data_IF_436193325500
#
_entry.id   IF_436193325500
#
_cell.length_a   1.000
_cell.length_b   1.000
_cell.length_c   1.000
_cell.angle_alpha   90.00
_cell.angle_beta   90.00
_cell.angle_gamma   90.00
#
_symmetry.space_group_name_H-M   'P 1'
#
loop_
_entity.id
_entity.type
_entity.pdbx_description
1 polymer ?
#
# COMPACT_ATOMS: atom_id res chain seq x y z
N UNK A 1 8.57 -25.23 -28.23
CA UNK A 1 9.50 -23.71 -27.46
C UNK A 1 9.04 -22.41 -27.45
N UNK A 2 8.06 -22.33 -26.39
CA UNK A 2 7.15 -21.00 -26.26
C UNK A 2 8.23 -20.88 -24.81
N UNK A 3 8.95 -19.83 -24.46
CA UNK A 3 9.18 -19.02 -23.35
C UNK A 3 8.43 -18.19 -22.61
N UNK A 4 8.15 -19.23 -21.40
CA UNK A 4 7.40 -18.38 -20.65
C UNK A 4 8.04 -17.90 -19.36
N UNK A 5 8.58 -16.91 -19.45
CA UNK A 5 9.40 -15.89 -18.41
C UNK A 5 9.35 -14.27 -18.81
N UNK A 6 8.19 -14.15 -18.62
CA UNK A 6 8.36 -12.67 -18.92
C UNK A 6 7.33 -12.06 -17.42
N UNK A 7 8.23 -11.87 -16.19
CA UNK A 7 7.74 -11.23 -15.31
C UNK A 7 7.25 -9.40 -15.57
N UNK A 8 6.00 -9.59 -14.98
CA UNK A 8 5.53 -8.30 -15.39
C UNK A 8 6.16 -7.09 -14.66
N UNK A 9 6.99 -7.21 -13.46
CA UNK A 9 7.84 -6.60 -12.76
C UNK A 9 9.02 -6.67 -13.27
N UNK A 10 9.56 -7.18 -14.21
CA UNK A 10 10.76 -6.63 -14.89
C UNK A 10 10.64 -5.90 -15.86
N UNK A 11 9.37 -5.54 -16.99
CA UNK A 11 9.38 -4.10 -17.38
C UNK A 11 8.64 -2.87 -16.98
N UNK A 12 8.40 -2.80 -15.76
CA UNK A 12 8.44 -1.40 -14.68
C UNK A 12 10.18 -1.13 -14.79
N UNK A 13 11.04 -1.99 -14.05
CA UNK A 13 12.52 -1.93 -13.81
C UNK A 13 13.23 -1.31 -14.74
N UNK A 14 13.04 -1.21 -16.36
CA UNK A 14 13.82 -0.83 -17.13
C UNK A 14 13.84 0.11 -18.31
N UNK A 15 12.68 1.26 -18.13
CA UNK A 15 12.95 2.15 -18.70
C UNK A 15 13.17 3.57 -18.12
N UNK A 16 14.79 2.96 -18.12
CA UNK A 16 15.28 4.07 -17.73
C UNK A 16 16.48 3.89 -18.90
N UNK A 17 16.82 4.92 -19.70
CA UNK A 17 17.13 5.47 -21.17
C UNK A 17 17.37 4.92 -21.84
N UNK A 18 16.09 5.36 -23.34
CA UNK A 18 16.60 5.70 -24.66
C UNK A 18 15.70 7.14 -25.14
N UNK A 19 16.21 8.07 -25.56
CA UNK A 19 15.67 9.06 -26.23
C UNK A 19 15.93 8.68 -27.51
N UNK A 20 14.94 8.54 -28.28
CA UNK A 20 15.13 8.88 -29.79
C UNK A 20 13.85 9.18 -30.58
N UNK A 21 13.28 10.52 -30.86
CA UNK A 21 12.78 11.01 -31.78
C UNK A 21 12.61 10.41 -33.42
N UNK A 22 11.08 10.32 -33.37
CA UNK A 22 10.78 10.39 -34.94
C UNK A 22 9.86 11.09 -35.02
N UNK A 23 9.95 12.04 -36.20
CA UNK A 23 8.72 12.45 -36.94
C UNK A 23 8.55 12.25 -38.53
N UNK A 24 7.42 11.36 -38.85
CA UNK A 24 6.60 11.48 -39.88
C UNK A 24 5.45 11.80 -39.98
N UNK A 25 4.62 13.00 -40.60
CA UNK A 25 4.00 13.31 -41.24
C UNK A 25 3.08 12.91 -42.36
N UNK A 26 2.25 12.84 -42.89
CA UNK A 26 1.29 13.29 -43.93
C UNK A 26 0.01 12.65 -44.62
N UNK A 27 -1.07 13.33 -44.17
CA UNK A 27 -2.29 13.58 -44.67
C UNK A 27 -3.00 13.04 -45.72
N UNK A 28 -4.23 12.42 -45.82
CA UNK A 28 -5.59 13.52 -47.00
C UNK A 28 -6.73 13.18 -46.41
N UNK A 29 -7.61 14.08 -46.72
CA UNK A 29 -8.98 14.06 -46.24
C UNK A 29 -9.91 13.79 -47.45
N UNK A 30 -11.60 14.33 -47.71
CA UNK A 30 -12.58 14.11 -46.56
C UNK A 30 -13.75 13.26 -46.90
N UNK A 31 -14.63 13.20 -46.37
CA UNK A 31 -16.08 12.53 -46.54
C UNK A 31 -17.12 12.65 -46.29
N UNK A 32 -17.97 13.33 -46.64
CA UNK A 32 -19.35 14.36 -46.09
C UNK A 32 -20.46 13.66 -45.67
N UNK A 33 -21.14 14.16 -45.15
CA UNK A 33 -22.90 14.50 -44.36
C UNK A 33 -23.55 13.07 -44.15
N UNK A 34 -23.79 13.58 -42.86
CA UNK A 34 -25.16 13.02 -42.47
C UNK A 34 -25.61 13.56 -40.91
N UNK A 35 -26.51 14.67 -40.89
CA UNK A 35 -27.04 14.75 -39.75
C UNK A 35 -28.56 14.45 -40.04
N UNK A 36 -29.08 13.27 -38.77
CA UNK A 36 -30.07 12.85 -38.17
C UNK A 36 -30.00 12.63 -36.96
N UNK A 37 -31.14 13.39 -35.83
CA UNK A 37 -31.58 12.48 -35.02
C UNK A 37 -31.57 12.19 -33.20
N UNK A 38 -32.20 12.87 -32.71
CA UNK A 38 -32.35 12.61 -31.40
C UNK A 38 -33.14 11.56 -31.33
N UNK A 39 -32.92 10.71 -30.18
CA UNK A 39 -33.19 9.18 -29.92
C UNK A 39 -32.50 9.05 -28.53
N UNK A 40 -33.91 8.38 -27.83
CA UNK A 40 -34.51 8.30 -26.99
C UNK A 40 -33.58 7.55 -26.05
N UNK A 41 -33.37 7.59 -24.35
CA UNK A 41 -33.30 6.87 -23.48
C UNK A 41 -33.76 5.73 -23.87
N UNK A 42 -33.07 4.24 -24.14
CA UNK A 42 -33.58 3.00 -24.04
C UNK A 42 -33.11 2.33 -22.77
N UNK A 43 -34.49 2.70 -21.59
CA UNK A 43 -34.78 1.82 -20.43
C UNK A 43 -34.60 0.35 -20.75
N UNK A 44 -33.01 -0.33 -21.46
CA UNK A 44 -32.84 -1.82 -21.08
C UNK A 44 -32.84 -1.86 -20.51
N UNK A 45 -33.71 -2.85 -19.35
CA UNK A 45 -34.16 -3.27 -18.10
C UNK A 45 -33.02 -4.32 -18.11
N UNK A 46 -32.08 -4.56 -17.66
CA UNK A 46 -31.09 -5.00 -17.36
C UNK A 46 -31.26 -5.99 -16.23
N UNK A 47 -31.06 -6.95 -16.47
CA UNK A 47 -31.22 -8.07 -15.25
C UNK A 47 -30.59 -7.43 -14.11
N UNK A 48 -31.11 -7.21 -13.06
CA UNK A 48 -30.40 -6.70 -11.67
C UNK A 48 -29.53 -7.83 -10.90
N UNK A 49 -29.18 -8.81 -11.31
CA UNK A 49 -28.18 -9.67 -11.30
C UNK A 49 -26.63 -9.59 -12.03
N UNK A 50 -26.35 -9.05 -12.77
CA UNK A 50 -24.92 -8.62 -13.61
C UNK A 50 -24.76 -6.78 -13.09
N UNK A 51 -25.66 -5.94 -12.37
CA UNK A 51 -24.89 -4.90 -12.42
C UNK A 51 -24.06 -4.56 -11.74
N UNK A 52 -22.72 -4.16 -11.95
CA UNK A 52 -21.58 -3.80 -11.44
C UNK A 52 -22.06 -2.34 -10.36
N UNK A 53 -21.15 -1.86 -9.19
CA UNK A 53 -21.60 -0.78 -8.92
C UNK A 53 -21.10 0.70 -9.64
N UNK A 54 -21.57 1.50 -9.18
CA UNK A 54 -20.78 2.76 -9.88
C UNK A 54 -19.52 3.21 -9.18
N UNK A 55 -18.92 3.97 -10.01
CA UNK A 55 -17.96 4.69 -9.23
C UNK A 55 -17.81 5.49 -9.48
N UNK A 56 -18.82 6.64 -8.74
CA UNK A 56 -18.93 8.00 -9.04
C UNK A 56 -17.27 8.97 -8.81
N UNK A 57 -16.68 9.72 -9.80
CA UNK A 57 -15.57 10.19 -10.03
C UNK A 57 -15.59 11.61 -9.20
N UNK A 58 -14.26 11.87 -8.56
CA UNK A 58 -14.39 13.44 -7.73
C UNK A 58 -13.55 14.20 -8.80
N UNK A 59 -14.02 15.28 -9.28
CA UNK A 59 -13.15 16.07 -10.13
C UNK A 59 -11.68 16.97 -9.29
N UNK A 60 -12.10 17.49 -8.85
CA UNK A 60 -11.02 18.17 -7.69
C UNK A 60 -10.41 17.48 -6.59
N UNK A 61 -10.02 16.06 -6.77
CA UNK A 61 -9.14 15.09 -5.41
C UNK A 61 -7.97 16.40 -4.98
N UNK A 62 -7.56 16.12 -3.42
CA UNK A 62 -7.15 16.59 -3.12
C UNK A 62 -5.99 15.51 -3.25
N UNK A 63 -4.34 16.58 -2.89
CA UNK A 63 -3.13 15.71 -2.89
C UNK A 63 -3.21 15.09 -1.53
N UNK A 64 -3.96 14.53 -1.09
CA UNK A 64 -3.73 13.99 0.54
C UNK A 64 -4.90 12.68 0.85
N UNK A 65 -4.99 12.64 1.84
CA UNK A 65 -5.78 11.06 1.96
C UNK A 65 -7.05 11.87 2.17
N UNK A 66 -8.42 11.10 1.75
CA UNK A 66 -9.94 11.96 1.47
C UNK A 66 -10.91 10.99 1.95
N UNK A 67 -11.86 11.41 1.84
CA UNK A 67 -13.32 10.69 1.97
C UNK A 67 -13.58 9.84 0.50
N UNK A 68 -13.85 8.59 -0.01
CA UNK A 68 -13.86 8.20 -1.04
C UNK A 68 -15.38 8.26 -1.53
N UNK A 69 -15.95 8.16 -2.28
CA UNK A 69 -17.44 7.84 -2.41
C UNK A 69 -18.77 7.34 -1.62
N UNK A 70 -17.81 5.98 -1.72
CA UNK A 70 -18.77 5.13 -1.17
C UNK A 70 -17.62 3.99 -0.24
N UNK A 71 -18.11 2.81 0.76
CA UNK A 71 -17.25 2.01 1.56
C UNK A 71 -17.73 1.17 0.56
N UNK A 72 -16.71 -0.06 0.34
CA UNK A 72 -16.89 -1.05 -0.36
C UNK A 72 -17.30 -2.51 0.30
N UNK A 73 -17.90 -3.58 -0.31
CA UNK A 73 -18.12 -4.77 0.83
C UNK A 73 -17.86 -5.64 0.22
N UNK A 74 -17.27 -6.87 1.14
CA UNK A 74 -16.91 -7.96 0.53
C UNK A 74 -16.92 -8.91 1.57
N UNK A 75 -16.52 -10.26 1.08
CA UNK A 75 -17.33 -11.44 1.83
C UNK A 75 -15.26 -11.82 2.53
N UNK A 76 -15.44 -11.93 3.62
CA UNK A 76 -13.93 -12.04 4.29
C UNK A 76 -14.36 -13.71 4.53
N UNK A 77 -12.93 -14.31 3.99
CA UNK A 77 -12.85 -16.33 4.35
C UNK A 77 -12.68 -16.43 5.59
N UNK A 78 -12.47 -17.70 5.80
CA UNK A 78 -11.89 -18.20 7.33
C UNK A 78 -10.19 -18.47 7.27
N UNK A 79 -9.17 -17.31 8.05
CA UNK A 79 -8.09 -17.49 8.41
C UNK A 79 -7.69 -18.77 7.99
N UNK A 80 -6.52 -18.77 7.54
CA UNK A 80 -5.44 -20.02 6.94
C UNK A 80 -3.86 -19.92 7.66
N UNK A 81 -3.92 -21.15 8.33
CA UNK A 81 -2.62 -21.18 8.93
C UNK A 81 -1.62 -21.92 7.56
N UNK A 82 -0.29 -21.33 7.34
CA UNK A 82 0.28 -21.61 6.54
C UNK A 82 2.19 -21.80 7.08
N UNK A 83 3.04 -22.31 7.50
CA UNK A 83 4.00 -22.41 7.89
C UNK A 83 3.66 -21.32 9.15
N UNK A 84 4.76 -20.41 9.50
CA UNK A 84 4.44 -19.31 10.25
C UNK A 84 3.67 -18.33 9.52
N UNK A 85 3.17 -18.42 8.54
CA UNK A 85 2.29 -16.96 8.24
C UNK A 85 0.76 -17.48 8.53
N UNK A 86 0.16 -16.51 8.92
CA UNK A 86 -1.49 -16.73 8.59
C UNK A 86 -2.06 -15.69 7.84
N UNK A 87 -3.03 -16.01 7.25
CA UNK A 87 -3.42 -15.10 6.13
C UNK A 87 -4.82 -15.34 5.91
N UNK A 88 -6.02 -13.99 5.50
CA UNK A 88 -7.36 -14.22 5.04
C UNK A 88 -7.40 -14.06 3.86
N UNK A 89 -8.05 -14.80 2.93
CA UNK A 89 -8.84 -14.43 1.82
C UNK A 89 -9.71 -13.80 1.93
N UNK A 90 -10.37 -12.34 0.87
CA UNK A 90 -11.22 -11.44 0.97
C UNK A 90 -11.87 -11.46 -0.44
N UNK A 91 -12.64 -11.13 -0.81
CA UNK A 91 -13.41 -11.26 -2.14
C UNK A 91 -14.38 -10.33 -1.98
N UNK A 92 -14.16 -9.38 -3.08
CA UNK A 92 -15.12 -8.18 -3.30
C UNK A 92 -15.67 -8.08 -5.15
N UNK A 93 -16.52 -7.62 -5.45
CA UNK A 93 -16.63 -7.29 -6.92
C UNK A 93 -14.95 -6.93 -7.80
N UNK A 94 -15.14 -6.89 -8.88
CA UNK A 94 -13.25 -6.25 -9.51
C UNK A 94 -14.25 -4.22 -9.13
N UNK A 95 -12.64 -3.90 -9.40
CA UNK A 95 -12.79 -2.65 -9.13
C UNK A 95 -11.60 -1.65 -9.62
N UNK A 96 -11.73 -0.62 -9.81
CA UNK A 96 -9.92 0.21 -10.42
C UNK A 96 -9.58 0.56 -8.90
N UNK A 97 -8.25 0.21 -9.20
CA UNK A 97 -6.80 0.72 -8.49
C UNK A 97 -5.99 1.19 -8.95
N UNK A 98 -5.43 2.07 -8.72
CA UNK A 98 -3.85 2.69 -8.68
C UNK A 98 -2.78 2.03 -8.82
N UNK A 99 -1.67 1.83 -9.41
CA UNK A 99 -0.48 1.85 -9.16
C UNK A 99 0.63 2.94 -9.19
N UNK A 100 1.62 2.58 -8.37
CA UNK A 100 2.56 3.84 -8.14
C UNK A 100 4.11 3.20 -8.75
N UNK A 101 4.49 4.02 -10.19
CA UNK A 101 5.58 3.41 -10.64
C UNK A 101 6.45 4.87 -10.50
N UNK A 102 7.41 4.67 -9.86
CA UNK A 102 8.69 5.20 -9.48
C UNK A 102 8.79 6.43 -10.22
N UNK A 103 9.08 7.39 -9.04
CA UNK A 103 9.70 8.47 -8.90
C UNK A 103 8.75 9.62 -8.15
N UNK A 104 8.60 10.60 -7.87
CA UNK A 104 7.64 11.64 -7.56
C UNK A 104 6.76 12.31 -8.34
N UNK A 105 5.92 12.48 -8.06
CA UNK A 105 4.53 13.34 -8.61
C UNK A 105 3.26 12.23 -9.14
N UNK A 106 2.29 13.14 -9.74
CA UNK A 106 1.14 12.62 -10.33
C UNK A 106 0.92 11.98 -11.59
N UNK A 107 1.93 12.21 -12.27
CA UNK A 107 2.28 11.60 -13.80
C UNK A 107 2.39 10.09 -13.33
N UNK A 108 3.28 9.36 -12.34
CA UNK A 108 3.59 8.34 -12.08
C UNK A 108 2.56 6.92 -11.42
N UNK A 109 1.28 8.06 -11.58
CA UNK A 109 -0.16 6.58 -11.29
C UNK A 109 -0.71 6.09 -12.32
N UNK A 110 -0.71 5.41 -12.80
CA UNK A 110 -1.46 4.24 -13.32
C UNK A 110 -2.56 3.72 -13.01
N UNK A 111 -3.90 4.33 -13.26
CA UNK A 111 -4.95 3.50 -13.11
C UNK A 111 -5.21 2.22 -13.41
N UNK A 112 -5.68 1.34 -12.73
CA UNK A 112 -5.77 -0.23 -13.90
C UNK A 112 -7.15 -0.18 -13.31
N UNK A 113 -8.29 -0.28 -14.42
CA UNK A 113 -9.69 -0.54 -14.30
C UNK A 113 -9.75 -2.08 -14.65
N UNK A 114 -11.01 -2.52 -13.96
CA UNK A 114 -10.88 -4.52 -14.49
C UNK A 114 -11.37 -4.55 -15.92
N UNK A 115 -10.44 -6.06 -16.37
CA UNK A 115 -10.48 -5.80 -17.80
C UNK A 115 -11.93 -6.43 -18.24
N UNK A 116 -12.61 -6.91 -17.09
CA UNK A 116 -13.98 -7.36 -17.35
C UNK A 116 -14.74 -7.44 -16.40
N UNK A 117 -16.39 -7.12 -15.93
CA UNK A 117 -17.51 -6.81 -14.66
C UNK A 117 -17.38 -8.19 -14.60
N UNK A 118 -17.14 -9.11 -14.95
CA UNK A 118 -17.28 -10.51 -13.97
C UNK A 118 -15.73 -11.21 -13.34
N UNK A 119 -15.72 -10.97 -12.54
CA UNK A 119 -14.46 -11.71 -11.52
C UNK A 119 -15.11 -11.29 -10.26
N UNK A 120 -13.84 -11.19 -9.48
CA UNK A 120 -13.57 -11.03 -8.08
C UNK A 120 -12.33 -10.09 -8.51
N UNK A 121 -12.22 -8.93 -7.32
CA UNK A 121 -11.11 -8.71 -6.59
C UNK A 121 -10.93 -9.41 -5.36
N UNK A 122 -9.47 -10.36 -5.60
CA UNK A 122 -8.95 -10.94 -4.54
C UNK A 122 -7.94 -9.97 -4.05
N UNK A 123 -8.41 -10.31 -2.47
CA UNK A 123 -7.61 -9.53 -1.75
C UNK A 123 -6.80 -10.82 -0.45
N UNK A 124 -5.83 -10.54 -0.05
CA UNK A 124 -5.48 -11.23 1.31
C UNK A 124 -4.62 -10.03 2.34
N UNK A 125 -4.67 -10.63 2.99
CA UNK A 125 -4.07 -10.29 4.63
C UNK A 125 -3.32 -11.14 5.19
N UNK A 126 -1.72 -10.73 5.50
CA UNK A 126 -0.70 -11.24 5.60
C UNK A 126 -0.37 -11.23 7.11
N UNK A 127 -0.49 -11.89 8.17
CA UNK A 127 0.46 -11.59 9.64
C UNK A 127 0.93 -12.65 9.93
N UNK A 128 1.28 -12.23 11.46
CA UNK A 128 2.11 -13.09 12.27
C UNK A 128 1.04 -13.39 13.72
N UNK A 129 0.60 -14.57 13.64
CA UNK A 129 -0.64 -14.89 14.59
C UNK A 129 -0.30 -14.71 16.09
N UNK A 130 0.83 -14.50 16.17
CA UNK A 130 1.44 -14.44 17.77
C UNK A 130 1.11 -12.76 18.41
N UNK A 131 1.77 -12.19 17.59
CA UNK A 131 1.89 -10.74 17.48
C UNK A 131 0.77 -9.56 17.32
N UNK A 132 -0.13 -10.37 15.99
CA UNK A 132 -1.14 -10.19 15.42
C UNK A 132 -0.51 -8.58 14.15
N UNK A 133 0.92 -8.65 14.23
CA UNK A 133 1.45 -7.93 13.19
C UNK A 133 0.99 -8.26 11.92
N UNK A 134 0.69 -7.11 11.07
CA UNK A 134 0.38 -7.30 9.46
C UNK A 134 1.67 -7.03 9.19
N UNK A 135 2.07 -8.37 7.80
CA UNK A 135 3.31 -8.26 7.13
C UNK A 135 3.41 -7.08 6.18
N UNK A 136 3.49 -5.78 5.98
CA UNK A 136 3.16 -5.17 4.82
C UNK A 136 5.23 -5.20 3.82
N UNK A 137 4.95 -5.76 3.59
CA UNK A 137 6.41 -6.45 2.34
C UNK A 137 5.82 -6.45 1.02
N UNK A 138 6.71 -6.29 0.11
CA UNK A 138 6.49 -6.63 -1.14
C UNK A 138 7.01 -8.39 -1.04
N UNK A 139 5.87 -9.04 -0.64
CA UNK A 139 6.23 -11.00 -0.65
C UNK A 139 6.34 -11.69 -1.74
N UNK A 140 6.25 -10.93 -3.15
CA UNK A 140 6.31 -11.20 -4.11
C UNK A 140 5.11 -12.79 -4.59
N UNK A 141 4.13 -12.55 -3.86
CA UNK A 141 3.41 -13.99 -3.89
C UNK A 141 2.46 -14.32 -5.21
N UNK A 142 2.47 -15.44 -5.11
CA UNK A 142 2.01 -16.19 -6.65
C UNK A 142 0.68 -16.71 -6.62
N UNK A 143 -0.21 -16.45 -7.08
CA UNK A 143 -1.82 -16.37 -7.05
C UNK A 143 -2.16 -17.21 -8.15
N UNK A 144 -2.43 -18.88 -8.16
CA UNK A 144 -2.95 -19.23 -9.20
C UNK A 144 -4.42 -19.79 -9.18
N UNK A 145 -5.54 -19.80 -9.77
CA UNK A 145 -6.71 -19.93 -9.63
C UNK A 145 -7.19 -21.05 -10.70
N UNK A 146 -7.92 -22.14 -9.91
CA UNK A 146 -8.50 -23.62 -10.66
C UNK A 146 -10.03 -23.30 -10.51
N UNK A 147 -10.54 -24.37 -11.12
CA UNK A 147 -11.88 -24.82 -11.55
C UNK A 147 -11.97 -26.00 -11.98
N UNK A 148 -12.42 -27.08 -11.22
CA UNK A 148 -12.50 -28.44 -11.23
C UNK A 148 -11.00 -29.29 -11.73
N UNK A 149 -10.10 -28.52 -11.40
CA UNK A 149 -8.64 -29.37 -11.47
C UNK A 149 -8.19 -28.65 -12.68
N UNK A 150 -8.93 -27.58 -13.65
CA UNK A 150 -8.15 -26.97 -14.56
C UNK A 150 -7.75 -25.48 -14.51
N UNK A 151 -6.55 -25.08 -14.33
CA UNK A 151 -5.84 -24.27 -14.26
C UNK A 151 -7.12 -22.68 -14.83
N UNK A 152 -7.38 -21.68 -14.37
CA UNK A 152 -7.65 -20.66 -14.81
C UNK A 152 -6.66 -19.64 -15.04
N UNK A 153 -6.95 -18.91 -15.86
CA UNK A 153 -6.19 -17.93 -16.76
C UNK A 153 -4.38 -18.10 -16.36
N UNK A 154 -3.24 -17.59 -16.39
CA UNK A 154 -2.01 -17.35 -15.86
C UNK A 154 -1.85 -17.02 -14.48
N UNK A 155 -1.15 -17.49 -13.66
CA UNK A 155 -0.86 -17.12 -12.36
C UNK A 155 -0.39 -15.48 -12.06
N UNK A 156 -0.47 -15.38 -10.99
CA UNK A 156 -1.15 -14.16 -10.88
C UNK A 156 -0.14 -13.59 -9.80
N UNK A 157 0.75 -12.09 -9.95
CA UNK A 157 1.28 -11.47 -8.30
C UNK A 157 0.80 -10.90 -8.03
N UNK A 158 -0.48 -10.68 -6.78
CA UNK A 158 -0.82 -9.28 -5.99
C UNK A 158 -0.17 -8.55 -5.81
N UNK A 159 -0.83 -7.37 -5.95
CA UNK A 159 0.08 -6.16 -5.75
C UNK A 159 0.04 -6.07 -4.25
N UNK A 160 1.28 -4.85 -3.51
CA UNK A 160 0.60 -4.60 -2.54
C UNK A 160 -0.03 -3.69 -2.60
N UNK A 161 -0.87 -3.28 -1.17
CA UNK A 161 -1.64 -2.41 -1.70
C UNK A 161 -2.23 -1.35 -0.21
N UNK A 162 -2.83 -0.24 -0.18
CA UNK A 162 -3.09 0.35 0.70
C UNK A 162 -4.74 1.04 0.78
N UNK A 163 -5.49 0.43 1.78
CA UNK A 163 -7.14 0.81 1.78
C UNK A 163 -7.18 1.39 2.65
N UNK A 164 -8.29 1.77 2.92
CA UNK A 164 -9.04 2.85 4.54
C UNK A 164 -9.18 2.09 4.99
N UNK A 165 -10.22 0.94 4.40
CA UNK A 165 -11.01 -0.15 5.31
C UNK A 165 -10.14 -1.23 5.78
N UNK A 166 -8.97 -1.68 4.89
CA UNK A 166 -8.41 -3.05 4.76
C UNK A 166 -7.01 -2.98 5.74
N UNK A 167 -5.90 -1.45 5.73
CA UNK A 167 -5.02 -0.99 5.66
C UNK A 167 -4.56 -1.69 4.18
N UNK A 168 -3.26 -2.34 5.08
CA UNK A 168 -1.84 -2.92 4.12
C UNK A 168 -2.70 -4.30 3.64
N UNK A 169 -2.42 -4.85 2.68
CA UNK A 169 -3.02 -6.58 2.11
C UNK A 169 -2.42 -6.15 0.67
N UNK A 170 -2.43 -7.71 0.24
CA UNK A 170 -2.49 -7.79 -1.37
C UNK A 170 -3.58 -8.16 -1.89
N UNK A 171 -3.57 -7.86 -3.36
CA UNK A 171 -4.63 -7.88 -3.90
C UNK A 171 -4.62 -7.42 -5.67
N UNK A 172 -5.26 -8.23 -6.28
CA UNK A 172 -5.70 -7.83 -7.96
C UNK A 172 -6.89 -8.80 -8.31
N UNK A 173 -7.59 -7.86 -9.82
CA UNK A 173 -8.34 -8.37 -10.36
C UNK A 173 -8.22 -9.55 -10.62
N UNK A 174 -9.02 -10.59 -10.80
CA UNK A 174 -9.37 -11.80 -11.09
C UNK A 174 -10.64 -12.24 -11.91
N UNK A 175 -10.28 -12.38 -13.40
CA UNK A 175 -11.56 -12.60 -13.96
C UNK A 175 -11.62 -14.26 -13.97
N UNK A 176 -13.39 -14.24 -13.89
CA UNK A 176 -13.81 -15.47 -13.71
C UNK A 176 -15.29 -15.42 -15.34
N UNK A 177 -15.01 -16.54 -15.77
CA UNK A 177 -15.79 -16.66 -17.11
C UNK A 177 -17.02 -17.44 -16.40
N UNK A 178 -17.25 -17.68 -15.76
CA UNK A 178 -18.74 -18.58 -15.27
C UNK A 178 -19.08 -18.40 -13.86
N UNK A 179 -20.07 -18.84 -13.74
CA UNK A 179 -20.51 -19.64 -11.90
C UNK A 179 -19.87 -20.83 -11.76
N UNK A 180 -19.65 -20.97 -10.32
CA UNK A 180 -18.50 -21.81 -10.02
C UNK A 180 -18.06 -21.80 -8.43
N UNK A 181 -17.69 -23.29 -8.30
CA UNK A 181 -16.59 -23.37 -7.40
C UNK A 181 -15.04 -22.93 -7.73
N UNK A 182 -14.68 -22.37 -7.62
CA UNK A 182 -13.18 -22.14 -7.43
C UNK A 182 -12.13 -22.41 -6.34
N UNK A 183 -11.15 -23.18 -6.43
CA UNK A 183 -10.01 -22.92 -5.98
C UNK A 183 -9.03 -22.21 -6.11
N UNK A 184 -8.12 -21.06 -4.95
CA UNK A 184 -7.14 -20.34 -4.89
C UNK A 184 -6.24 -21.54 -4.28
N UNK A 185 -4.82 -21.20 -4.82
CA UNK A 185 -3.86 -21.66 -4.30
C UNK A 185 -2.83 -20.28 -4.26
N UNK A 186 -1.93 -20.12 -3.16
CA UNK A 186 -1.26 -19.18 -2.93
C UNK A 186 0.13 -19.25 -2.29
N UNK A 187 1.23 -19.22 -2.99
CA UNK A 187 2.68 -19.51 -3.17
C UNK A 187 2.80 -18.41 -2.63
N UNK A 188 2.92 -18.30 -1.00
CA UNK A 188 4.01 -17.10 -0.32
C UNK A 188 5.64 -17.33 -0.06
N UNK A 189 6.45 -16.75 -0.65
CA UNK A 189 7.80 -16.65 -0.54
C UNK A 189 8.23 -15.86 0.78
N UNK A 190 9.83 -16.54 1.22
CA UNK A 190 10.49 -15.75 2.60
C UNK A 190 9.75 -14.39 2.29
N UNK A 191 10.06 -13.77 3.41
CA UNK A 191 9.69 -12.37 4.10
C UNK A 191 11.33 -11.47 3.66
N UNK A 192 11.51 -10.88 2.58
CA UNK A 192 12.88 -10.36 2.22
C UNK A 192 13.18 -9.00 2.74
N UNK A 193 12.67 -8.10 4.19
CA UNK A 193 12.68 -7.42 5.11
C UNK A 193 13.21 -7.79 6.12
N UNK A 194 14.30 -6.81 7.00
CA UNK A 194 14.49 -7.79 8.06
C UNK A 194 13.80 -7.46 8.83
N UNK A 195 13.77 -8.81 9.84
CA UNK A 195 13.15 -9.18 11.10
C UNK A 195 13.97 -8.95 12.09
N UNK A 196 13.08 -8.32 13.28
CA UNK A 196 13.88 -8.50 14.72
C UNK A 196 12.87 -8.45 16.15
N UNK A 197 13.77 -8.78 16.90
CA UNK A 197 13.05 -9.04 18.51
C UNK A 197 12.48 -10.23 18.16
N UNK A 198 10.93 -10.83 18.30
CA UNK A 198 10.35 -11.87 18.31
C UNK A 198 10.18 -12.62 16.67
N UNK A 199 10.40 -11.53 15.85
CA UNK A 199 10.39 -11.90 14.90
C UNK A 199 11.74 -12.25 14.04
N UNK A 200 12.71 -12.40 14.52
CA UNK A 200 14.19 -12.39 13.89
C UNK A 200 14.11 -13.51 13.62
N UNK A 201 14.68 -14.05 12.52
CA UNK A 201 14.93 -15.67 11.87
C UNK A 201 13.88 -16.55 11.13
N UNK A 202 12.07 -15.57 11.59
CA UNK A 202 11.32 -16.06 11.10
C UNK A 202 11.15 -15.83 9.84
N UNK A 203 10.05 -16.55 9.19
CA UNK A 203 9.63 -16.30 7.54
C UNK A 203 10.14 -16.32 6.72
N UNK A 204 11.51 -17.43 6.92
CA UNK A 204 12.64 -17.57 6.04
C UNK A 204 12.32 -18.50 5.24
N UNK A 205 11.22 -19.42 5.31
CA UNK A 205 10.79 -20.52 3.95
C UNK A 205 9.58 -20.38 3.61
N UNK A 206 9.76 -20.36 1.86
CA UNK A 206 8.29 -20.84 1.18
C UNK A 206 7.13 -21.49 1.74
N UNK A 207 6.34 -20.80 1.87
CA UNK A 207 4.29 -21.58 2.08
C UNK A 207 3.61 -21.72 1.09
N UNK A 208 2.55 -22.46 1.32
CA UNK A 208 1.49 -22.42 0.34
C UNK A 208 -0.03 -22.56 1.13
N UNK A 209 -0.85 -21.59 0.50
CA UNK A 209 -2.19 -21.83 1.01
C UNK A 209 -2.75 -22.13 0.36
N UNK A 210 -4.06 -22.81 0.79
CA UNK A 210 -4.94 -23.12 -0.78
C UNK A 210 -6.44 -22.81 0.24
N UNK A 211 -7.69 -22.12 -0.63
CA UNK A 211 -8.77 -22.05 -0.22
C UNK A 211 -9.53 -22.02 -1.10
N UNK A 212 -11.18 -22.08 -1.18
CA UNK A 212 -12.33 -22.66 -2.08
C UNK A 212 -13.15 -20.86 -1.72
N UNK A 213 -14.16 -20.79 -3.05
CA UNK A 213 -15.02 -19.88 -2.80
C UNK A 213 -15.99 -20.20 -3.99
N UNK A 214 -17.39 -19.95 -3.56
CA UNK A 214 -18.40 -20.22 -4.95
C UNK A 214 -18.39 -18.75 -5.09
N UNK A 215 -17.81 -18.71 -6.56
CA UNK A 215 -19.07 -17.20 -7.54
C UNK A 215 -19.96 -17.77 -7.91
N UNK A 216 -21.28 -16.86 -7.43
CA UNK A 216 -22.53 -16.86 -7.91
C UNK A 216 -23.12 -15.88 -8.49
N UNK A 217 -24.54 -15.95 -8.11
CA UNK A 217 -25.95 -14.78 -8.00
C UNK A 217 -25.39 -14.13 -6.77
N UNK A 218 -25.58 -15.07 -6.15
CA UNK A 218 -26.11 -14.85 -4.18
C UNK A 218 -24.16 -14.28 -4.07
N UNK A 219 -23.36 -14.59 -4.34
CA UNK A 219 -22.29 -14.00 -3.60
C UNK A 219 -22.08 -12.35 -4.76
N UNK A 220 -22.58 -12.15 -5.71
CA UNK A 220 -22.59 -11.10 -6.48
C UNK A 220 -23.46 -9.89 -5.69
N UNK A 221 -24.67 -10.39 -5.80
CA UNK A 221 -25.74 -9.87 -4.81
C UNK A 221 -25.35 -9.26 -2.87
N UNK A 222 -24.31 -10.64 -2.45
CA UNK A 222 -23.91 -9.95 -1.47
C UNK A 222 -22.70 -8.67 -1.31
N UNK A 223 -22.31 -9.01 -2.55
CA UNK A 223 -20.92 -7.81 -2.37
C UNK A 223 -21.30 -6.76 -3.03
N UNK A 224 -21.90 -6.72 -4.25
CA UNK A 224 -22.61 -5.35 -4.46
C UNK A 224 -23.36 -4.87 -3.62
N UNK A 225 -24.65 -5.58 -3.35
CA UNK A 225 -26.00 -5.18 -2.35
C UNK A 225 -25.32 -4.73 -1.22
N UNK A 226 -24.01 -4.88 -0.88
CA UNK A 226 -22.99 -4.30 0.67
C UNK A 226 -22.66 -2.99 0.25
N UNK A 227 -22.44 -2.11 -0.83
CA UNK A 227 -22.12 -1.52 -1.19
C UNK A 227 -22.56 0.36 -0.14
N UNK A 228 -21.80 0.36 0.30
CA UNK A 228 -22.47 1.69 1.04
C UNK A 228 -21.91 3.26 0.56
N UNK A 229 -22.86 3.77 0.09
CA UNK A 229 -22.39 4.80 -0.79
C UNK A 229 -22.57 6.31 0.35
N UNK A 230 -22.09 7.46 0.08
CA UNK A 230 -22.05 8.53 1.26
C UNK A 230 -23.13 9.46 0.44
N UNK A 231 -23.00 10.44 1.55
CA UNK A 231 -23.58 11.78 0.91
C UNK A 231 -22.86 12.61 0.15
N UNK A 232 -22.53 13.42 -1.28
CA UNK A 232 -21.89 14.12 -1.74
C UNK A 232 -21.34 14.82 -1.56
N UNK A 233 -21.91 15.99 -0.37
CA UNK A 233 -21.07 16.18 0.35
C UNK A 233 -20.14 16.40 1.07
N UNK A 234 -19.40 14.94 1.50
CA UNK A 234 -18.61 14.84 2.24
C UNK A 234 -17.47 14.04 1.53
N UNK A 235 -17.70 13.90 -0.36
CA UNK A 235 -17.27 13.37 -0.67
C UNK A 235 -15.98 14.23 -0.85
N UNK A 236 -14.25 13.71 -0.64
CA UNK A 236 -13.61 14.87 -0.78
C UNK A 236 -12.95 15.05 0.19
N UNK A 237 -13.56 15.35 1.02
CA UNK A 237 -13.29 15.74 2.31
C UNK A 237 -11.75 15.52 3.11
N UNK A 238 -10.90 15.94 3.72
CA UNK A 238 -10.02 15.11 4.47
C UNK A 238 -10.41 14.75 5.64
N UNK A 239 -10.29 13.01 5.57
CA UNK A 239 -10.55 12.37 6.24
C UNK A 239 -10.10 10.81 5.73
N UNK A 240 -10.60 9.60 6.63
CA UNK A 240 -9.99 8.33 6.09
C UNK A 240 -11.53 7.71 6.74
N UNK A 241 -11.98 6.88 5.81
CA UNK A 241 -13.22 5.58 6.33
C UNK A 241 -12.37 4.96 7.76
N UNK A 242 -12.91 4.77 9.18
CA UNK A 242 -13.32 3.58 9.65
C UNK A 242 -12.71 2.01 9.48
N UNK A 243 -11.19 1.88 9.84
CA UNK A 243 -11.37 0.02 9.60
C UNK A 243 -12.48 -0.36 9.51
N UNK A 244 -12.92 -1.66 8.39
CA UNK A 244 -13.83 -2.62 8.61
C UNK A 244 -13.66 -4.21 9.77
N UNK A 245 -14.46 -4.46 10.54
CA UNK A 245 -13.97 -5.50 11.45
C UNK A 245 -14.23 -6.54 10.54
N UNK A 246 -13.16 -7.12 9.95
CA UNK A 246 -12.88 -8.48 9.59
C UNK A 246 -12.54 -9.60 10.06
N UNK A 247 -13.35 -9.88 11.09
CA UNK A 247 -13.85 -10.92 11.59
C UNK A 247 -13.06 -11.86 12.11
N UNK A 248 -11.86 -11.23 12.66
CA UNK A 248 -11.10 -11.81 13.15
C UNK A 248 -9.38 -11.37 12.86
N UNK A 249 -9.51 -10.92 11.43
CA UNK A 249 -8.28 -10.62 10.55
C UNK A 249 -7.68 -9.68 11.32
N UNK A 250 -6.41 -9.01 12.20
CA UNK A 250 -5.65 -7.90 11.74
C UNK A 250 -6.03 -6.78 11.29
N UNK A 251 -5.89 -5.58 11.99
CA UNK A 251 -5.90 -4.45 11.00
C UNK A 251 -4.38 -4.07 11.30
N UNK A 252 -3.88 -3.12 9.93
CA UNK A 252 -2.08 -2.86 10.16
C UNK A 252 -2.05 -1.35 10.81
N UNK A 253 -2.59 -1.53 11.43
CA UNK A 253 -2.17 0.30 12.10
C UNK A 253 -1.43 0.00 13.02
N UNK A 254 -0.13 0.76 13.13
CA UNK A 254 0.77 1.02 13.56
C UNK A 254 0.66 1.36 15.21
N UNK A 255 1.08 1.10 16.31
CA UNK A 255 1.34 1.44 17.07
C UNK A 255 0.84 2.92 17.68
N UNK A 256 0.46 3.85 18.35
CA UNK A 256 0.30 4.97 18.92
C UNK A 256 1.54 5.70 19.47
N UNK A 257 1.81 6.99 18.88
CA UNK A 257 3.19 7.06 18.91
C UNK A 257 3.77 7.42 20.09
N UNK A 258 2.59 7.60 21.29
CA UNK A 258 3.46 7.36 22.73
C UNK A 258 4.13 6.20 23.58
N UNK A 259 3.72 5.25 22.69
CA UNK A 259 4.50 3.60 22.63
C UNK A 259 5.78 3.37 22.32
N UNK A 260 6.08 4.50 21.34
CA UNK A 260 7.75 3.91 21.13
C UNK A 260 8.29 4.30 22.64
N UNK A 261 9.39 4.18 22.35
CA UNK A 261 10.45 4.12 23.42
C UNK A 261 11.43 5.29 22.79
N UNK A 262 12.42 5.89 23.66
CA UNK A 262 13.55 6.91 23.37
C UNK A 262 12.79 8.83 22.91
N UNK A 263 13.83 8.91 22.68
CA UNK A 263 13.59 10.65 22.79
C UNK A 263 12.71 10.73 21.35
N UNK A 264 11.61 11.47 21.17
CA UNK A 264 10.40 11.54 19.97
C UNK A 264 11.91 12.94 19.32
N UNK A 265 12.11 13.18 18.24
CA UNK A 265 12.54 14.24 17.45
C UNK A 265 11.71 15.30 17.17
N UNK A 266 11.95 16.49 17.43
CA UNK A 266 10.82 17.69 17.46
C UNK A 266 10.49 18.19 15.42
N UNK A 267 9.49 18.27 15.03
CA UNK A 267 10.10 19.66 14.10
C UNK A 267 10.26 20.89 14.06
N UNK A 268 11.33 21.20 13.29
CA UNK A 268 11.65 22.47 13.37
C UNK A 268 11.28 24.09 12.56
N UNK A 269 10.07 23.07 11.58
CA UNK A 269 9.09 24.71 11.34
C UNK A 269 8.46 24.83 12.06
N UNK A 270 7.99 24.87 13.13
CA UNK A 270 7.11 25.15 13.97
C UNK A 270 6.10 24.58 13.82
N UNK A 271 5.70 23.16 13.39
CA UNK A 271 3.81 23.33 12.64
C UNK A 271 3.50 22.64 14.02
N UNK A 272 2.92 23.00 14.53
CA UNK A 272 1.64 22.78 15.60
C UNK A 272 0.64 21.41 15.24
N UNK A 273 1.42 20.11 15.25
CA UNK A 273 1.01 18.47 14.97
C UNK A 273 1.33 17.59 15.71
N UNK A 274 0.71 16.50 15.50
CA UNK A 274 1.13 15.45 16.54
C UNK A 274 1.90 14.96 16.31
N UNK A 275 2.88 15.19 15.33
CA UNK A 275 3.37 14.20 14.27
C UNK A 275 4.20 15.23 12.90
N UNK A 276 5.24 15.45 13.44
CA UNK A 276 6.02 15.80 11.72
C UNK A 276 5.41 15.44 10.41
N UNK A 277 4.91 15.92 9.55
CA UNK A 277 5.02 15.99 7.93
C UNK A 277 5.76 16.01 6.95
N UNK A 278 5.51 14.67 6.16
CA UNK A 278 5.82 15.18 4.94
C UNK A 278 4.90 14.95 3.66
N UNK A 279 4.42 15.87 2.86
CA UNK A 279 3.15 15.91 2.31
C UNK A 279 1.95 15.41 3.55
N UNK A 280 1.19 14.62 3.19
CA UNK A 280 0.16 14.11 4.19
C UNK A 280 0.11 13.04 5.20
N UNK A 281 1.45 12.50 4.85
CA UNK A 281 2.37 11.48 6.18
C UNK A 281 2.67 11.70 7.02
N UNK A 282 1.63 11.05 8.20
CA UNK A 282 2.40 11.34 9.64
C UNK A 282 3.78 10.47 9.79
N UNK A 283 4.74 10.93 10.28
CA UNK A 283 6.60 10.38 10.41
C UNK A 283 6.61 10.47 11.37
N UNK A 284 6.47 9.97 12.64
CA UNK A 284 6.96 9.35 13.81
C UNK A 284 8.97 9.44 13.83
N UNK A 285 9.59 9.91 14.26
CA UNK A 285 10.54 10.10 14.69
C UNK A 285 11.18 9.85 16.02
N UNK A 286 12.07 8.77 16.50
CA UNK A 286 12.47 8.59 18.12
C UNK A 286 13.75 7.72 17.78
N UNK A 287 14.57 8.66 18.70
CA UNK A 287 16.19 8.00 19.27
C UNK A 287 15.87 7.10 20.33
N UNK A 288 16.00 6.27 20.00
CA UNK A 288 16.32 4.72 20.95
C UNK A 288 18.09 5.28 21.57
N UNK A 289 18.36 4.69 22.96
CA UNK A 289 19.68 4.95 23.69
C UNK A 289 20.56 4.05 23.21
N UNK A 290 21.60 4.13 23.75
CA UNK A 290 22.62 2.84 23.74
C UNK A 290 22.29 2.10 24.39
N UNK A 291 22.40 0.70 23.70
CA UNK A 291 22.23 0.01 24.50
C UNK A 291 20.62 -0.74 24.27
N UNK A 292 19.83 -0.09 23.19
CA UNK A 292 18.73 -0.52 22.32
C UNK A 292 18.68 -2.01 21.84
N UNK A 293 18.21 -3.02 22.20
CA UNK A 293 18.22 -4.33 20.93
C UNK A 293 18.67 -3.87 19.30
N UNK A 294 17.79 -2.96 18.98
CA UNK A 294 18.00 -2.58 17.77
C UNK A 294 19.29 -1.73 17.62
N UNK A 295 19.80 -1.09 18.40
CA UNK A 295 21.14 -0.49 18.03
C UNK A 295 22.30 -1.41 18.23
N UNK A 296 23.53 -0.79 17.12
CA UNK A 296 24.59 -1.79 17.22
C UNK A 296 26.13 -1.13 18.02
N UNK A 297 26.23 -2.19 18.81
CA UNK A 297 27.11 -2.03 19.88
C UNK A 297 26.85 -0.61 20.70
N UNK A 298 27.33 0.14 20.91
CA UNK A 298 27.31 1.66 21.55
C UNK A 298 26.57 3.00 20.88
N UNK A 299 26.38 2.86 19.68
CA UNK A 299 25.48 3.48 19.10
C UNK A 299 23.49 3.78 19.79
N UNK A 300 23.55 4.73 19.28
CA UNK A 300 22.00 5.19 19.44
C UNK A 300 21.23 4.64 17.68
N UNK A 301 19.91 4.06 18.27
CA UNK A 301 19.20 3.51 16.89
C UNK A 301 18.09 4.90 16.48
N UNK A 302 18.28 5.29 15.36
CA UNK A 302 17.30 6.24 15.02
C UNK A 302 16.15 5.33 14.26
N UNK A 303 15.05 5.29 14.50
CA UNK A 303 13.97 4.84 14.19
C UNK A 303 12.59 5.86 13.46
N UNK A 304 12.47 5.67 12.27
CA UNK A 304 11.52 6.55 11.39
C UNK A 304 10.44 5.43 11.06
N UNK A 305 9.24 5.77 11.54
CA UNK A 305 8.05 4.83 11.41
C UNK A 305 7.13 6.04 10.43
N UNK A 306 6.57 5.92 8.89
CA UNK A 306 5.37 6.60 8.36
C UNK A 306 4.81 5.94 8.50
N UNK A 307 3.36 6.82 8.58
CA UNK A 307 2.33 6.36 8.61
C UNK A 307 1.24 7.22 8.15
N UNK A 308 -0.09 6.11 7.62
CA UNK A 308 -1.56 7.42 7.02
C UNK A 308 -1.49 8.19 8.53
N UNK A 309 -2.11 9.13 8.17
CA UNK A 309 -2.58 10.08 9.09
C UNK A 309 -4.09 9.66 9.90
N UNK A 310 -4.67 8.78 9.90
CA UNK A 310 -5.95 8.81 10.31
C UNK A 310 -5.74 7.32 10.95
N UNK A 311 -5.48 6.41 9.86
CA UNK A 311 -5.61 4.91 10.81
C UNK A 311 -4.00 4.42 11.27
N UNK A 312 -3.15 5.22 11.22
CA UNK A 312 -1.73 4.46 11.37
C UNK A 312 -1.01 3.40 10.42
N UNK A 313 -1.82 3.08 9.02
CA UNK A 313 -1.21 2.39 8.34
C UNK A 313 0.16 2.71 8.05
N UNK A 314 0.76 1.38 7.91
CA UNK A 314 2.01 1.63 7.51
C UNK A 314 2.63 2.24 6.43
N UNK A 315 3.33 2.69 6.14
CA UNK A 315 4.10 3.33 4.64
C UNK A 315 5.23 2.78 3.84
N UNK A 316 5.01 1.05 3.72
CA UNK A 316 6.43 0.28 3.23
C UNK A 316 6.51 0.62 1.70
N UNK A 317 7.55 0.09 1.50
CA UNK A 317 8.12 0.32 0.34
C UNK A 317 9.03 1.32 -0.02
N UNK A 318 9.18 2.13 0.87
CA UNK A 318 10.01 3.61 0.53
C UNK A 318 11.17 3.32 0.70
N UNK A 319 12.09 4.28 0.01
CA UNK A 319 13.70 4.76 -0.01
C UNK A 319 13.68 6.24 1.19
N UNK A 320 14.61 5.73 2.51
CA UNK A 320 14.58 7.08 3.21
C UNK A 320 16.02 6.95 4.14
N UNK A 321 16.44 8.46 3.78
CA UNK A 321 17.48 8.35 4.25
C UNK A 321 17.79 9.84 5.70
N UNK A 322 18.68 9.60 6.44
CA UNK A 322 18.69 10.36 7.69
C UNK A 322 20.09 11.28 7.86
N UNK A 323 20.21 12.38 7.82
CA UNK A 323 21.10 13.55 8.05
C UNK A 323 21.52 13.77 9.03
N UNK A 324 22.69 13.60 9.96
CA UNK A 324 22.75 14.79 10.91
C UNK A 324 23.62 15.34 10.69
N UNK A 325 22.94 16.37 11.89
CA UNK A 325 24.72 17.75 11.72
C UNK A 325 24.74 18.48 12.53
N UNK A 326 25.68 18.75 13.29
CA UNK A 326 26.01 19.51 13.99
C UNK A 326 27.25 20.93 13.70
N UNK A 327 26.02 21.86 14.54
CA UNK A 327 26.91 22.92 13.97
C UNK A 327 26.77 23.71 12.46
N UNK A 328 25.97 22.73 11.65
CA UNK A 328 26.17 22.36 10.81
C UNK A 328 27.23 22.01 9.57
N UNK A 329 27.72 21.00 10.40
CA UNK A 329 28.92 20.00 9.80
C UNK A 329 28.16 18.05 10.16
N UNK A 330 28.44 17.42 9.00
CA UNK A 330 27.75 16.19 9.11
C UNK A 330 28.67 15.64 10.30
N UNK A 331 27.49 14.92 11.26
CA UNK A 331 28.57 13.90 12.30
C UNK A 331 28.55 12.45 11.80
N UNK A 332 27.66 11.73 10.85
CA UNK A 332 28.34 10.63 10.07
C UNK A 332 28.58 10.48 8.72
N UNK A 333 29.29 11.07 7.95
CA UNK A 333 29.68 11.34 6.48
C UNK A 333 28.74 12.09 5.92
N UNK A 334 29.27 13.19 5.23
CA UNK A 334 28.44 13.95 4.68
C UNK A 334 27.31 13.57 3.54
N UNK A 335 27.15 12.28 3.18
CA UNK A 335 26.03 11.79 2.38
C UNK A 335 24.66 11.08 2.90
N UNK A 336 24.97 10.99 4.85
CA UNK A 336 24.11 10.70 5.23
C UNK A 336 23.90 9.11 5.01
N UNK A 337 22.88 8.49 6.25
CA UNK A 337 22.54 6.94 6.50
C UNK A 337 21.08 6.35 5.17
N UNK A 338 21.38 5.62 4.83
CA UNK A 338 20.06 4.93 4.40
C UNK A 338 19.75 4.07 5.65
N UNK A 339 18.01 4.12 5.92
CA UNK A 339 17.42 3.73 6.49
C UNK A 339 16.72 2.18 6.00
N UNK A 340 17.42 1.40 7.18
CA UNK A 340 16.91 -0.25 6.62
C UNK A 340 15.35 -0.46 7.14
N UNK A 341 14.39 -0.92 6.22
CA UNK A 341 13.12 -1.40 6.03
C UNK A 341 13.11 -2.32 7.25
N UNK A 342 12.63 -2.30 8.25
CA UNK A 342 12.54 -3.73 9.44
C UNK A 342 10.99 -3.88 9.77
N UNK A 343 10.61 -5.07 9.76
CA UNK A 343 9.98 -5.52 10.56
C UNK A 343 9.73 -6.15 12.23
N UNK A 344 9.53 -5.37 13.00
CA UNK A 344 9.89 -6.26 14.69
C UNK A 344 8.67 -6.00 15.58
N UNK A 345 9.21 -7.00 16.59
CA UNK A 345 7.96 -7.81 17.16
C UNK A 345 7.20 -7.03 18.17
N UNK A 346 7.85 -5.77 18.44
CA UNK A 346 7.19 -4.81 19.34
C UNK A 346 6.49 -3.35 18.78
N UNK A 347 7.32 -3.08 17.98
CA UNK A 347 7.82 -1.85 17.10
C UNK A 347 6.71 -1.88 15.73
N UNK A 348 6.33 -3.05 14.91
CA UNK A 348 6.12 -3.24 13.88
C UNK A 348 6.99 -2.48 12.69
N UNK A 349 6.41 -2.14 11.84
CA UNK A 349 7.30 -1.51 10.54
C UNK A 349 7.47 -0.90 10.95
N UNK A 350 9.20 0.03 10.66
CA UNK A 350 9.93 0.79 10.47
C UNK A 350 10.98 1.07 9.51
N UNK A 351 11.69 1.72 9.14
CA UNK A 351 13.00 2.05 8.92
C UNK A 351 13.85 2.58 9.94
N UNK A 352 14.86 2.30 9.89
CA UNK A 352 16.18 2.87 10.84
C UNK A 352 17.25 2.71 10.53
N UNK A 353 18.33 2.83 11.49
CA UNK A 353 19.95 2.94 11.80
C UNK A 353 20.72 3.48 12.63
N UNK A 354 21.63 2.80 12.63
CA UNK A 354 22.54 2.71 14.24
C UNK A 354 23.59 4.40 13.88
N UNK A 355 23.48 5.37 14.62
CA UNK A 355 24.24 6.70 14.55
C UNK A 355 25.30 6.52 16.02
N UNK A 356 26.55 7.08 15.58
CA UNK A 356 27.37 6.77 16.52
C UNK A 356 27.56 7.85 17.65
N UNK A 357 27.51 9.36 16.88
CA UNK A 357 27.26 10.77 17.48
C UNK A 357 26.71 11.33 17.46
N UNK A 358 24.74 10.99 17.43
CA UNK A 358 24.04 11.74 17.76
C UNK A 358 23.49 12.04 18.74
N UNK A 359 23.76 13.13 19.03
CA UNK A 359 23.48 14.31 20.61
C UNK A 359 22.33 15.08 20.52
N UNK A 360 21.93 15.24 21.64
CA UNK A 360 20.83 16.48 22.30
C UNK A 360 21.63 17.95 21.16
N UNK A 361 20.70 18.44 20.54
CA UNK A 361 21.14 19.73 19.80
C UNK A 361 21.29 19.21 18.30
N UNK A 362 21.85 18.45 17.93
CA UNK A 362 21.70 17.81 16.32
C UNK A 362 20.88 18.10 15.56
N UNK A 363 20.73 18.91 14.74
CA UNK A 363 19.52 18.47 13.53
C UNK A 363 19.70 17.64 12.46
N UNK A 364 18.80 17.06 12.49
CA UNK A 364 18.07 15.52 11.48
C UNK A 364 17.26 15.84 10.57
N UNK A 365 17.86 15.87 9.43
CA UNK A 365 17.08 15.38 8.41
C UNK A 365 16.41 14.51 7.63
N UNK A 366 15.67 14.29 7.74
CA UNK A 366 14.51 12.69 7.08
C UNK A 366 14.52 13.24 5.22
N UNK A 367 15.61 12.76 4.32
CA UNK A 367 14.67 12.87 3.11
C UNK A 367 13.76 11.48 2.54
N UNK A 368 12.96 11.59 1.82
CA UNK A 368 12.38 10.79 1.46
C UNK A 368 12.86 10.48 -0.04
N UNK A 369 13.83 9.81 -0.59
CA UNK A 369 14.02 9.45 -1.39
C UNK A 369 13.54 8.52 -2.71
N UNK A 370 12.38 7.46 -2.27
CA UNK A 370 11.24 7.67 -3.04
C UNK A 370 10.03 7.52 -1.73
N UNK A 371 8.50 7.60 -2.69
CA UNK A 371 7.39 7.33 -2.09
C UNK A 371 6.68 5.79 -1.47
N UNK A 372 6.33 5.24 -0.91
CA UNK A 372 5.64 3.99 -0.76
C UNK A 372 5.31 3.91 -2.51
N UNK A 373 5.87 3.13 -2.31
CA UNK A 373 6.08 1.79 -3.91
C UNK A 373 4.62 0.26 -3.87
N UNK A 374 3.43 1.21 -3.10
CA UNK A 374 2.52 0.55 -3.12
C UNK A 374 1.14 0.44 -3.76
N UNK A 375 0.14 -0.25 -4.72
CA UNK A 375 -1.11 0.12 -5.36
C UNK A 375 -1.96 0.89 -4.03
N UNK A 376 -2.77 1.88 -4.68
CA UNK A 376 -3.80 2.87 -3.65
C UNK A 376 -4.97 2.06 -4.20
N UNK A 377 -6.35 2.14 -3.18
CA UNK A 377 -7.41 2.18 -3.45
C UNK A 377 -8.05 3.65 -2.76
N UNK A 378 -9.13 4.13 -3.50
CA UNK A 378 -9.92 5.47 -3.30
C UNK A 378 -9.69 5.56 -2.21
N UNK A 379 -9.46 7.16 -1.97
CA UNK A 379 -9.49 8.08 -0.77
C UNK A 379 -7.51 8.02 -0.47
N UNK A 380 -6.65 7.18 -1.09
CA UNK A 380 -5.67 7.24 -1.43
C UNK A 380 -4.51 7.26 -2.39
N UNK A 381 -5.35 7.15 -3.84
CA UNK A 381 -4.92 6.97 -5.01
C UNK A 381 -3.80 8.75 -5.31
N UNK A 382 -4.12 9.63 -4.68
CA UNK A 382 -3.30 11.16 -4.74
C UNK A 382 -2.43 11.57 -3.70
N UNK A 383 -2.64 10.43 -2.94
CA UNK A 383 -1.50 11.03 -1.63
C UNK A 383 -0.32 10.07 -1.28
N UNK A 384 0.73 10.79 -0.60
CA UNK A 384 1.91 10.31 -0.85
C UNK A 384 2.70 9.64 -1.90
N UNK A 385 2.55 10.88 -2.61
CA UNK A 385 3.51 11.14 -3.81
C UNK A 385 4.24 12.23 -3.98
N UNK A 386 4.23 13.20 -3.27
CA UNK A 386 5.19 14.31 -3.21
C UNK A 386 5.43 14.35 -1.61
N UNK A 387 6.71 14.03 -1.12
CA UNK A 387 7.26 13.73 0.39
C UNK A 387 8.41 14.32 0.42
N UNK A 388 8.26 15.90 0.64
CA UNK A 388 9.23 16.72 0.88
C UNK A 388 10.49 16.70 2.82
N UNK A 389 11.65 16.57 2.28
CA UNK A 389 12.73 16.32 3.54
C UNK A 389 11.94 17.25 4.87
N UNK A 390 11.95 16.60 5.76
CA UNK A 390 11.66 17.08 7.11
C UNK A 390 12.49 17.26 7.68
N UNK A 391 12.90 18.54 8.76
CA UNK A 391 13.86 18.79 9.15
C UNK A 391 13.12 19.01 10.48
N UNK A 392 14.36 18.07 11.57
CA UNK A 392 14.18 17.73 12.68
C UNK A 392 15.18 18.63 13.98
N UNK A 393 14.87 18.39 15.16
CA UNK A 393 16.18 18.84 16.14
C UNK A 393 15.63 17.51 17.01
N UNK A 394 17.37 16.84 17.30
CA UNK A 394 17.46 15.70 18.85
C UNK A 394 17.14 17.26 20.06
N UNK A 395 15.81 17.08 20.88
CA UNK A 395 15.61 17.84 22.08
C UNK A 395 16.82 17.72 22.97
N UNK A 396 16.94 19.11 23.51
CA UNK A 396 17.68 19.49 24.65
C UNK A 396 17.09 18.99 25.61
N UNK A 397 17.20 17.94 26.26
CA UNK A 397 17.08 17.29 27.06
C UNK A 397 16.41 18.83 28.46
N UNK A 398 15.51 18.57 29.09
CA UNK A 398 14.90 19.15 30.05
C UNK A 398 16.69 19.70 31.00
N UNK A 399 16.48 21.17 30.47
CA UNK A 399 17.80 21.89 31.78
C UNK A 399 17.74 21.31 33.07
N UNK A 400 18.90 20.78 33.32
CA UNK A 400 18.77 20.63 34.61
C UNK A 400 19.55 21.15 35.36
#
# INVERSE_FOLDING_TARGET
>A
MYDPDLDRRTFVRRVGAATGAIALAGCLEPGADDEVGDGSANDSSESAGDAMPRFPEIDDRPAAVYRPTHRESMRVLEPITAGEYTLAPMLSYPHPFWLVTGGDGEDEIERVDPEQGRGVHLMVTLWDAERGIVLPVDSSATITVFRDGERVGAPRSPWPMLSQEMGFHFGDNVPLADDGTYTVEIEIPPVPTRTTGSLEGRFTDRETATFKFTYDQAFRDQVVGGVEYFDESVWGEPGALKPMGHGGVPYSALPPAEEYPGTRLEATDGSDTDLPRSGDAAILVTLLESGSRLAAGDDRYLLVSPRTPYNRVPLAAMAIRATVERDGEPVDGANGIALEETIDGEYDHHYGASFADIRPGDAVTIEIESPPQVARHRGYETAFLEMPPIDLAVPEGPDR
#
